data_IF_767898015317
#
_entry.id   IF_767898015317
#
_cell.length_a   1.000
_cell.length_b   1.000
_cell.length_c   1.000
_cell.angle_alpha   90.00
_cell.angle_beta   90.00
_cell.angle_gamma   90.00
#
_symmetry.space_group_name_H-M   'P 1'
#
loop_
_entity.id
_entity.type
_entity.pdbx_description
1 polymer ?
#
# COMPACT_ATOMS: atom_id res chain seq x y z
N UNK A 1 -4.03 19.05 11.93
CA UNK A 1 -5.02 18.52 11.00
C UNK A 1 -5.87 17.13 11.42
N UNK A 2 -6.85 17.01 11.85
CA UNK A 2 -8.00 16.04 12.28
C UNK A 2 -7.26 14.87 11.35
N UNK A 3 -6.73 13.90 11.59
CA UNK A 3 -6.16 12.35 11.01
C UNK A 3 -7.44 11.67 10.16
N UNK A 4 -6.90 11.19 9.10
CA UNK A 4 -7.36 10.29 8.26
C UNK A 4 -7.54 9.02 9.04
N UNK A 5 -8.88 8.16 8.96
CA UNK A 5 -8.22 6.20 9.44
C UNK A 5 -8.86 5.36 8.25
N UNK A 6 -7.92 4.60 7.75
CA UNK A 6 -7.98 3.62 7.09
C UNK A 6 -7.99 2.56 7.46
N UNK A 7 -9.23 1.63 6.75
CA UNK A 7 -9.62 0.10 7.33
C UNK A 7 -9.08 -0.92 6.32
N UNK A 8 -8.11 -1.46 6.16
CA UNK A 8 -6.96 -2.32 5.62
C UNK A 8 -6.49 -3.04 6.35
N UNK A 9 -4.95 -3.66 5.93
CA UNK A 9 -4.29 -5.03 6.12
C UNK A 9 -4.13 -5.96 5.69
N UNK A 10 -4.18 -6.88 6.07
CA UNK A 10 -3.48 -8.40 5.38
C UNK A 10 -4.87 -9.08 5.63
N UNK A 11 -6.06 -8.81 6.14
CA UNK A 11 -7.46 -9.60 5.82
C UNK A 11 -8.19 -8.41 4.65
N UNK A 12 -9.81 -9.14 4.68
CA UNK A 12 -11.04 -8.34 4.42
C UNK A 12 -11.60 -7.70 5.49
N UNK A 13 -11.33 -6.38 5.47
CA UNK A 13 -12.15 -5.72 6.31
C UNK A 13 -13.49 -5.73 6.39
N UNK A 14 -14.30 -6.21 5.25
CA UNK A 14 -15.62 -6.48 5.19
C UNK A 14 -16.08 -7.92 5.48
N UNK A 15 -15.44 -8.64 6.10
CA UNK A 15 -15.92 -9.92 6.64
C UNK A 15 -15.93 -10.09 8.12
N UNK A 16 -15.51 -8.39 8.77
CA UNK A 16 -15.81 -8.69 10.18
C UNK A 16 -17.52 -8.02 10.29
N UNK A 17 -17.85 -8.29 11.32
CA UNK A 17 -19.27 -7.60 11.26
C UNK A 17 -19.40 -6.65 11.79
N UNK A 18 -18.45 -5.74 12.54
CA UNK A 18 -18.75 -4.61 13.27
C UNK A 18 -18.07 -3.71 11.89
N UNK A 19 -17.77 -3.91 10.80
CA UNK A 19 -16.84 -2.66 10.39
C UNK A 19 -17.57 -1.57 9.89
N UNK A 20 -18.42 -1.50 9.72
CA UNK A 20 -19.67 -0.64 9.47
C UNK A 20 -19.89 0.23 10.59
N UNK A 21 -20.17 -0.39 11.63
CA UNK A 21 -20.01 0.20 13.15
C UNK A 21 -19.01 0.99 13.50
N UNK A 22 -17.78 0.42 13.11
CA UNK A 22 -16.50 1.49 13.72
C UNK A 22 -16.37 2.46 12.42
N UNK A 23 -17.12 2.31 11.40
CA UNK A 23 -17.00 3.33 9.94
C UNK A 23 -17.87 4.68 10.94
N UNK A 24 -18.97 3.94 11.07
CA UNK A 24 -19.89 4.98 11.91
C UNK A 24 -19.53 6.01 12.58
N UNK A 25 -19.01 4.81 13.85
CA UNK A 25 -18.26 5.79 14.91
C UNK A 25 -17.76 6.49 14.28
N UNK A 26 -16.09 6.22 14.21
CA UNK A 26 -15.39 7.59 13.47
C UNK A 26 -15.82 8.47 12.41
N UNK A 27 -17.09 8.30 11.57
CA UNK A 27 -17.51 9.33 10.37
C UNK A 27 -17.72 10.74 11.88
N UNK A 28 -18.95 9.48 12.95
CA UNK A 28 -19.36 10.84 13.83
C UNK A 28 -18.12 11.92 14.77
N UNK A 29 -17.24 11.37 14.33
CA UNK A 29 -15.81 12.41 14.89
C UNK A 29 -15.39 13.08 13.87
N UNK A 30 -15.74 13.30 12.92
CA UNK A 30 -15.93 14.31 11.80
C UNK A 30 -14.61 13.98 10.93
N UNK A 31 -14.19 12.68 11.02
CA UNK A 31 -12.87 11.73 10.30
C UNK A 31 -12.95 11.42 9.02
N UNK A 32 -12.28 11.83 8.21
CA UNK A 32 -12.09 11.02 6.74
C UNK A 32 -11.95 9.86 7.10
N UNK A 33 -12.58 8.64 6.39
CA UNK A 33 -12.67 6.99 6.33
C UNK A 33 -12.75 6.67 5.24
N UNK A 34 -11.39 5.76 4.93
CA UNK A 34 -11.41 5.32 4.20
C UNK A 34 -11.07 3.84 4.20
N UNK A 35 -11.89 2.65 3.17
CA UNK A 35 -11.49 1.45 3.51
C UNK A 35 -11.41 0.68 2.20
N UNK A 36 -10.47 -0.95 2.55
CA UNK A 36 -10.11 -1.53 0.89
C UNK A 36 -10.55 -2.81 1.43
N UNK A 37 -11.03 -3.05 0.36
CA UNK A 37 -11.72 -4.37 0.03
C UNK A 37 -11.17 -5.15 -1.39
N UNK A 38 -11.44 -6.08 -1.51
CA UNK A 38 -11.12 -7.58 -2.48
C UNK A 38 -12.28 -7.52 -3.24
N UNK A 39 -13.61 -6.61 -3.26
CA UNK A 39 -15.06 -6.95 -3.73
C UNK A 39 -16.07 -8.04 -3.54
N UNK A 40 -15.79 -8.96 -3.14
CA UNK A 40 -16.40 -10.31 -2.72
C UNK A 40 -17.86 -9.99 -2.09
N UNK A 41 -17.55 -9.21 -1.22
CA UNK A 41 -18.77 -8.99 -0.14
C UNK A 41 -19.49 -7.75 -0.56
N UNK A 42 -19.09 -7.26 -1.45
CA UNK A 42 -20.36 -6.28 -1.57
C UNK A 42 -21.52 -6.67 -2.50
N UNK A 43 -22.35 -6.99 -1.22
CA UNK A 43 -23.74 -7.77 -1.74
C UNK A 43 -24.78 -6.13 -2.06
N UNK A 44 -25.60 -6.22 -2.42
CA UNK A 44 -26.74 -4.95 -2.51
C UNK A 44 -27.06 -4.95 -0.99
N UNK A 45 -27.21 -5.71 -0.01
CA UNK A 45 -27.30 -4.80 1.23
C UNK A 45 -25.97 -4.15 2.41
N UNK A 46 -24.95 -4.96 2.09
CA UNK A 46 -23.64 -4.10 2.39
C UNK A 46 -22.97 -3.34 1.49
N UNK A 47 -23.50 -2.84 0.12
CA UNK A 47 -22.98 -1.52 -0.27
C UNK A 47 -24.18 -0.49 0.50
N UNK A 48 -25.06 -0.95 0.55
CA UNK A 48 -26.25 0.37 0.95
C UNK A 48 -25.58 0.79 2.25
N UNK A 49 -24.91 -0.43 3.13
CA UNK A 49 -24.72 0.14 4.95
C UNK A 49 -23.48 1.11 4.51
N UNK A 50 -22.57 0.34 3.42
CA UNK A 50 -21.32 1.64 3.45
C UNK A 50 -21.69 3.14 3.15
N UNK A 51 -22.78 3.14 2.11
CA UNK A 51 -22.51 3.99 1.91
C UNK A 51 -23.81 5.24 2.34
N UNK A 52 -24.98 4.28 3.50
CA UNK A 52 -24.90 5.18 4.64
C UNK A 52 -24.21 5.80 5.98
N UNK A 53 -23.37 4.64 6.42
CA UNK A 53 -22.59 4.85 6.75
C UNK A 53 -21.37 5.78 6.43
N UNK A 54 -21.87 6.59 5.09
CA UNK A 54 -21.14 7.77 5.11
C UNK A 54 -19.68 7.89 4.85
N UNK A 55 -18.80 6.36 4.37
CA UNK A 55 -17.76 6.30 4.12
C UNK A 55 -17.11 7.05 3.13
N UNK A 56 -15.69 7.64 3.01
CA UNK A 56 -15.75 9.15 2.42
C UNK A 56 -14.51 8.18 0.74
N UNK A 57 -13.97 7.24 0.81
CA UNK A 57 -13.48 6.60 -0.22
C UNK A 57 -13.44 4.59 0.65
N UNK A 58 -14.26 3.99 -0.85
CA UNK A 58 -13.47 2.77 -0.60
C UNK A 58 -12.91 2.56 -2.25
N UNK A 59 -11.70 1.63 -1.43
CA UNK A 59 -10.64 1.12 -2.25
C UNK A 59 -11.25 -0.59 -2.73
N UNK A 60 -11.06 -0.47 -3.91
CA UNK A 60 -11.19 -1.92 -4.27
C UNK A 60 -9.86 -2.57 -5.10
N UNK A 61 -9.30 -3.35 -4.58
CA UNK A 61 -8.14 -4.47 -4.87
C UNK A 61 -8.76 -5.23 -6.35
N UNK A 62 -8.59 -4.94 -7.64
CA UNK A 62 -8.33 -5.61 -8.88
C UNK A 62 -6.83 -5.78 -9.66
N UNK A 63 -6.59 -7.14 -9.27
CA UNK A 63 -5.34 -7.22 -9.93
C UNK A 63 -5.12 -8.08 -11.58
N UNK A 64 -6.27 -7.78 -12.33
CA UNK A 64 -6.72 -8.31 -13.34
C UNK A 64 -7.67 -8.10 -13.96
N UNK A 65 -7.55 -8.46 -15.64
CA UNK A 65 -8.93 -7.95 -16.25
C UNK A 65 -9.70 -8.82 -17.09
N UNK A 66 -9.83 -10.31 -16.21
CA UNK A 66 -10.25 -11.86 -17.04
C UNK A 66 -10.32 -12.43 -15.74
N UNK A 67 -11.12 -13.73 -15.65
CA UNK A 67 -11.55 -14.38 -14.99
C UNK A 67 -10.02 -14.67 -14.70
N UNK A 68 -9.27 -15.78 -16.06
CA UNK A 68 -8.29 -16.24 -16.01
C UNK A 68 -6.80 -15.47 -15.22
N UNK A 69 -6.71 -14.37 -15.39
CA UNK A 69 -5.46 -13.18 -15.27
C UNK A 69 -5.41 -13.04 -13.84
N UNK A 70 -7.11 -13.06 -12.86
CA UNK A 70 -7.58 -12.41 -11.93
C UNK A 70 -7.06 -13.52 -10.69
N UNK A 71 -7.94 -14.87 -11.23
CA UNK A 71 -7.98 -16.21 -11.03
C UNK A 71 -6.78 -16.53 -10.27
N UNK A 72 -5.85 -16.45 -11.29
CA UNK A 72 -4.33 -16.54 -11.20
C UNK A 72 -3.63 -16.22 -9.85
N UNK A 73 -3.98 -14.91 -9.74
CA UNK A 73 -3.25 -13.60 -8.68
C UNK A 73 -3.80 -13.97 -7.50
N UNK A 74 -5.53 -13.77 -7.54
CA UNK A 74 -6.20 -13.69 -6.11
C UNK A 74 -7.16 -15.28 -6.20
N UNK A 75 -6.23 -16.03 -5.58
CA UNK A 75 -7.10 -17.44 -5.52
C UNK A 75 -8.05 -17.28 -4.93
N UNK A 76 -9.38 -18.27 -5.19
CA UNK A 76 -10.52 -18.10 -4.60
C UNK A 76 -11.44 -17.07 -5.28
N UNK A 77 -11.37 -16.19 -6.10
CA UNK A 77 -11.66 -14.92 -6.42
C UNK A 77 -12.53 -15.04 -7.67
N UNK A 78 -14.00 -14.86 -7.63
CA UNK A 78 -14.76 -14.92 -9.18
C UNK A 78 -14.70 -13.58 -9.88
N UNK A 79 -13.96 -13.05 -10.88
CA UNK A 79 -13.82 -11.75 -11.02
C UNK A 79 -15.18 -11.38 -12.12
N UNK A 80 -16.01 -12.39 -13.00
CA UNK A 80 -17.47 -11.50 -13.23
C UNK A 80 -18.30 -11.20 -12.06
N UNK A 81 -17.91 -11.79 -10.82
CA UNK A 81 -18.79 -11.44 -9.75
C UNK A 81 -18.33 -10.35 -9.13
N UNK A 82 -17.20 -9.89 -8.95
CA UNK A 82 -16.63 -8.54 -8.40
C UNK A 82 -16.61 -7.41 -9.03
N UNK A 83 -16.67 -7.62 -10.40
CA UNK A 83 -17.07 -7.00 -11.97
C UNK A 83 -18.58 -6.16 -11.44
N UNK A 84 -19.54 -7.50 -11.55
CA UNK A 84 -21.02 -7.21 -11.11
C UNK A 84 -21.60 -6.27 -9.94
N UNK A 85 -20.59 -6.74 -9.02
CA UNK A 85 -20.50 -5.66 -7.85
C UNK A 85 -20.34 -4.37 -7.77
N UNK A 86 -19.24 -4.25 -7.79
CA UNK A 86 -18.89 -2.82 -8.31
C UNK A 86 -19.86 -2.19 -9.52
N UNK A 87 -20.15 -2.31 -10.33
CA UNK A 87 -21.33 -1.82 -11.30
C UNK A 87 -22.27 -1.72 -10.34
N UNK A 88 -22.77 -2.71 -9.43
CA UNK A 88 -24.03 -2.28 -8.88
C UNK A 88 -23.91 -1.27 -7.80
N UNK A 89 -22.63 -1.55 -7.10
CA UNK A 89 -21.95 -0.44 -6.13
C UNK A 89 -22.48 0.93 -6.59
N UNK A 90 -21.26 1.38 -7.71
CA UNK A 90 -21.79 2.11 -8.54
C UNK A 90 -22.94 3.13 -8.86
N UNK A 91 -23.51 1.83 -9.23
CA UNK A 91 -25.19 2.39 -9.65
C UNK A 91 -25.88 3.17 -8.21
N UNK A 92 -25.99 2.14 -7.01
CA UNK A 92 -26.74 2.72 -5.98
C UNK A 92 -25.62 3.86 -5.30
N UNK A 93 -24.65 4.11 -5.52
CA UNK A 93 -23.89 5.66 -4.72
C UNK A 93 -24.69 6.28 -6.16
N UNK A 94 -24.89 6.43 -7.28
CA UNK A 94 -24.89 7.09 -7.81
C UNK A 94 -26.83 7.64 -7.30
N UNK A 95 -27.24 6.88 -7.27
CA UNK A 95 -28.98 7.07 -6.82
C UNK A 95 -28.81 7.73 -5.65
N UNK A 96 -27.74 7.59 -4.86
CA UNK A 96 -28.31 8.23 -3.48
C UNK A 96 -27.87 9.52 -3.70
N UNK A 97 -28.92 10.40 -2.23
CA UNK A 97 -28.94 11.77 -2.21
C UNK A 97 -26.82 12.46 -1.88
N UNK A 98 -26.29 11.31 -1.28
CA UNK A 98 -24.57 11.88 -0.97
C UNK A 98 -23.66 10.90 -1.95
N UNK A 99 -23.05 11.41 -3.10
CA UNK A 99 -22.45 10.67 -3.93
C UNK A 99 -21.16 10.22 -3.47
N UNK A 100 -21.27 9.45 -2.59
CA UNK A 100 -19.94 9.17 -1.52
C UNK A 100 -20.40 7.33 -1.90
N UNK A 101 -19.27 7.05 -0.96
CA UNK A 101 -17.79 7.03 -1.46
C UNK A 101 -17.60 7.32 -3.00
N UNK A 102 -16.38 8.08 -2.61
CA UNK A 102 -15.35 7.84 -3.80
C UNK A 102 -14.57 6.39 -4.25
N UNK A 103 -14.65 6.33 -5.54
CA UNK A 103 -14.33 4.52 -5.61
C UNK A 103 -12.89 4.60 -5.78
N UNK A 104 -11.95 3.62 -5.55
CA UNK A 104 -10.65 4.17 -5.97
C UNK A 104 -10.32 2.23 -6.44
N UNK A 105 -9.48 2.42 -7.39
CA UNK A 105 -8.48 1.30 -7.63
C UNK A 105 -6.95 1.11 -7.24
N UNK A 106 -7.00 0.15 -6.40
CA UNK A 106 -5.93 -0.17 -6.43
C UNK A 106 -5.14 -1.86 -7.16
N UNK A 107 -3.93 -1.78 -7.80
CA UNK A 107 -3.94 -2.74 -8.27
C UNK A 107 -2.00 -3.30 -7.79
N UNK A 108 -1.98 -4.25 -7.94
CA UNK A 108 -0.51 -4.38 -7.22
C UNK A 108 -0.21 -5.35 -8.75
N UNK A 109 0.98 -5.04 -9.16
CA UNK A 109 2.11 -4.93 -10.36
C UNK A 109 2.80 -5.98 -10.59
N UNK A 110 2.47 -6.73 -11.31
CA UNK A 110 3.22 -8.28 -11.29
C UNK A 110 3.49 -8.58 -12.78
N UNK A 111 4.85 -9.43 -13.52
CA UNK A 111 5.22 -9.30 -14.66
C UNK A 111 3.84 -10.16 -15.72
N UNK A 112 3.19 -11.17 -14.94
CA UNK A 112 2.22 -12.11 -15.56
C UNK A 112 0.46 -11.33 -15.36
N UNK A 113 0.48 -9.94 -14.96
CA UNK A 113 -0.83 -9.03 -15.29
C UNK A 113 -0.60 -7.45 -15.67
N UNK A 114 0.74 -7.09 -15.69
CA UNK A 114 0.76 -5.80 -15.80
C UNK A 114 0.24 -5.46 -17.32
N UNK A 115 -0.46 -5.85 -18.06
CA UNK A 115 -0.88 -5.90 -19.22
C UNK A 115 -2.60 -5.41 -19.33
N UNK A 116 -2.97 -6.10 -18.15
CA UNK A 116 -4.08 -6.17 -17.86
C UNK A 116 -4.60 -4.79 -17.34
N UNK A 117 -3.43 -4.07 -16.67
CA UNK A 117 -3.64 -2.79 -16.37
C UNK A 117 -4.56 -1.54 -17.17
N UNK A 118 -4.41 -1.51 -18.48
CA UNK A 118 -5.28 -0.59 -19.32
C UNK A 118 -6.71 -0.87 -19.10
N UNK A 119 -6.91 -2.16 -18.99
CA UNK A 119 -8.10 -2.88 -19.24
C UNK A 119 -8.77 -2.88 -17.85
N UNK A 120 -8.19 -2.46 -16.50
CA UNK A 120 -8.89 -2.17 -15.26
C UNK A 120 -9.19 -1.11 -15.18
N UNK A 121 -8.21 -0.23 -15.75
CA UNK A 121 -8.45 1.31 -15.88
C UNK A 121 -9.97 1.99 -16.71
N UNK A 122 -9.99 0.88 -17.71
CA UNK A 122 -11.07 1.21 -18.22
C UNK A 122 -12.48 0.93 -17.50
N UNK A 123 -12.26 -0.42 -16.97
CA UNK A 123 -13.54 -0.51 -15.67
C UNK A 123 -13.10 0.27 -14.72
N UNK A 124 -12.53 1.20 -13.84
CA UNK A 124 -12.68 1.74 -13.21
C UNK A 124 -13.40 3.59 -13.39
N UNK A 125 -13.23 3.80 -15.24
CA UNK A 125 -13.87 4.87 -15.82
C UNK A 125 -15.31 4.07 -15.80
N UNK A 126 -15.78 2.91 -16.23
CA UNK A 126 -16.76 2.62 -16.34
C UNK A 126 -17.83 2.67 -14.80
N UNK A 127 -17.39 2.60 -13.99
CA UNK A 127 -18.10 2.99 -12.57
C UNK A 127 -17.85 4.04 -12.08
N UNK A 128 -16.83 5.09 -13.01
CA UNK A 128 -16.61 6.45 -12.36
C UNK A 128 -16.00 6.16 -10.83
N UNK A 129 -14.84 5.55 -11.00
CA UNK A 129 -13.82 5.40 -10.23
C UNK A 129 -12.67 6.88 -9.94
N UNK A 130 -12.43 7.76 -9.06
CA UNK A 130 -11.85 8.67 -8.88
C UNK A 130 -10.26 8.42 -8.65
N UNK A 131 -10.10 7.12 -7.98
CA UNK A 131 -8.76 7.20 -7.46
C UNK A 131 -8.07 6.23 -8.35
N UNK A 132 -6.81 6.12 -8.68
CA UNK A 132 -5.92 4.82 -9.11
C UNK A 132 -4.71 4.84 -9.00
N UNK A 133 -4.41 3.81 -7.70
CA UNK A 133 -2.98 3.31 -7.23
C UNK A 133 -2.80 2.04 -7.73
N UNK A 134 -1.21 2.20 -8.34
CA UNK A 134 -0.77 0.98 -8.73
C UNK A 134 0.84 0.75 -8.07
N UNK A 135 0.85 -0.15 -7.17
CA UNK A 135 1.57 -0.73 -6.63
C UNK A 135 2.50 -1.67 -6.95
N UNK A 136 3.85 -1.65 -6.78
CA UNK A 136 4.67 -3.05 -6.90
C UNK A 136 4.23 -4.08 -6.15
N UNK A 137 4.62 -5.42 -6.44
CA UNK A 137 4.39 -6.77 -5.94
C UNK A 137 5.87 -6.39 -4.50
N UNK A 138 5.24 -6.81 -3.71
CA UNK A 138 6.47 -7.04 -2.41
C UNK A 138 6.22 -8.82 -2.46
N UNK A 139 7.33 -9.55 -3.12
CA UNK A 139 7.65 -10.84 -2.95
C UNK A 139 7.78 -11.52 -1.69
N UNK A 140 6.35 -12.01 -1.23
CA UNK A 140 6.33 -13.12 0.22
C UNK A 140 6.59 -14.22 -0.14
N UNK A 141 6.95 -15.25 -1.45
CA UNK A 141 7.67 -16.68 -1.57
C UNK A 141 8.88 -16.20 -2.63
N UNK A 142 9.60 -17.26 -3.03
CA UNK A 142 10.79 -17.53 -3.42
C UNK A 142 10.65 -17.04 -5.22
N UNK A 143 9.38 -17.97 -5.76
CA UNK A 143 8.64 -17.52 -6.47
C UNK A 143 7.76 -16.40 -7.38
N UNK A 144 7.38 -15.27 -6.50
CA UNK A 144 7.32 -14.37 -6.15
C UNK A 144 8.54 -13.28 -7.05
N UNK A 145 9.91 -13.67 -7.06
CA UNK A 145 10.87 -12.52 -6.79
C UNK A 145 10.63 -12.66 -8.92
N UNK A 146 10.35 -13.90 -9.48
CA UNK A 146 10.25 -13.46 -10.85
C UNK A 146 9.46 -12.84 -11.19
N UNK A 147 8.61 -12.24 -10.55
CA UNK A 147 7.24 -11.66 -11.01
C UNK A 147 7.46 -9.89 -10.92
N UNK A 148 8.72 -9.26 -10.41
CA UNK A 148 8.98 -8.01 -10.06
C UNK A 148 9.42 -6.98 -11.36
N UNK A 149 8.43 -5.75 -11.07
CA UNK A 149 8.96 -4.99 -12.36
C UNK A 149 9.55 -3.71 -12.00
N UNK A 150 10.48 -4.01 -10.89
CA UNK A 150 11.35 -3.05 -10.56
C UNK A 150 13.10 -3.25 -10.22
N UNK A 151 13.23 -4.62 -10.83
CA UNK A 151 14.56 -4.76 -10.80
C UNK A 151 15.89 -3.62 -10.90
N UNK A 152 15.64 -3.25 -11.91
CA UNK A 152 16.58 -1.67 -12.09
C UNK A 152 16.28 -0.56 -11.48
N UNK A 153 14.85 -0.72 -10.95
CA UNK A 153 14.90 0.58 -9.94
C UNK A 153 15.04 0.84 -8.30
N UNK A 154 14.86 -0.84 -8.09
CA UNK A 154 15.42 -1.03 -7.24
C UNK A 154 17.32 -0.82 -6.52
N UNK A 155 18.13 -0.78 -7.95
CA UNK A 155 19.63 -0.69 -8.09
C UNK A 155 19.86 0.98 -8.23
N UNK A 156 19.17 1.60 -8.72
CA UNK A 156 18.84 3.38 -9.19
C UNK A 156 19.25 3.86 -7.78
N UNK A 157 20.37 3.65 -7.06
CA UNK A 157 20.26 4.62 -5.27
C UNK A 157 20.40 5.88 -6.02
N UNK A 158 19.73 6.94 -5.60
CA UNK A 158 19.77 8.14 -5.83
C UNK A 158 20.36 8.74 -4.65
N UNK A 159 20.24 7.97 -3.42
CA UNK A 159 20.94 8.84 -1.91
C UNK A 159 21.81 8.47 -2.29
N UNK A 160 22.89 9.24 -2.59
CA UNK A 160 24.41 9.49 -2.11
C UNK A 160 24.22 10.78 -1.15
N UNK A 161 24.70 10.37 -0.22
CA UNK A 161 24.29 11.68 1.17
C UNK A 161 25.61 12.73 0.73
N UNK A 162 25.44 13.30 -0.43
CA UNK A 162 26.01 14.36 -0.93
C UNK A 162 25.08 15.99 -1.16
N UNK A 163 25.14 16.47 0.47
CA UNK A 163 24.52 17.73 0.17
C UNK A 163 24.42 18.53 -0.72
N UNK A 164 25.46 18.57 -2.02
CA UNK A 164 25.76 19.33 -3.08
C UNK A 164 25.00 18.81 -4.40
N UNK A 165 24.24 17.71 -4.80
CA UNK A 165 23.55 16.58 -5.45
C UNK A 165 21.83 17.28 -5.47
N UNK A 166 21.78 17.15 -6.76
CA UNK A 166 19.96 17.51 -6.75
C UNK A 166 19.27 15.29 -6.06
N UNK A 167 18.75 15.85 -5.32
CA UNK A 167 17.74 14.73 -5.46
C UNK A 167 17.20 14.08 -6.65
N UNK A 168 17.82 12.91 -7.14
CA UNK A 168 16.41 12.45 -8.38
C UNK A 168 15.03 12.11 -8.13
N UNK A 169 14.55 12.23 -8.48
CA UNK A 169 13.37 11.44 -8.86
C UNK A 169 13.37 10.49 -9.55
N UNK A 170 13.39 9.02 -9.49
CA UNK A 170 13.73 8.18 -11.09
C UNK A 170 12.15 7.30 -10.32
N UNK A 171 11.75 6.78 -12.08
CA UNK A 171 10.85 5.75 -12.01
C UNK A 171 10.70 4.73 -11.02
N UNK A 172 9.34 4.60 -10.25
CA UNK A 172 9.03 3.30 -9.43
C UNK A 172 8.68 1.97 -10.18
N UNK A 173 9.20 1.74 -11.29
CA UNK A 173 8.80 0.88 -12.27
C UNK A 173 9.58 0.42 -13.30
N UNK A 174 10.49 0.01 -13.34
CA UNK A 174 11.19 -0.06 -14.70
C UNK A 174 10.13 -0.09 -16.15
N UNK A 175 11.00 0.38 -16.70
CA UNK A 175 10.65 1.17 -18.32
C UNK A 175 11.14 0.05 -19.70
N UNK A 176 10.51 -1.13 -19.44
CA UNK A 176 10.78 -2.42 -20.67
C UNK A 176 10.05 -2.83 -21.41
N UNK A 177 10.32 -4.12 -21.89
CA UNK A 177 9.09 -5.00 -22.58
C UNK A 177 7.90 -5.43 -22.17
N UNK A 178 7.79 -5.42 -20.91
CA UNK A 178 6.68 -5.95 -19.90
C UNK A 178 5.84 -4.79 -19.76
N UNK A 179 6.34 -3.56 -19.39
CA UNK A 179 5.97 -2.83 -18.72
C UNK A 179 5.53 -1.46 -19.82
N UNK A 180 6.21 -1.17 -20.94
CA UNK A 180 6.49 0.12 -21.63
C UNK A 180 5.04 0.24 -22.37
N UNK A 181 4.17 -1.11 -22.90
CA UNK A 181 2.91 -0.72 -23.49
C UNK A 181 2.09 -0.55 -23.03
N UNK A 182 1.66 -0.99 -21.20
CA UNK A 182 0.87 -0.70 -20.32
C UNK A 182 0.82 0.64 -19.67
N UNK A 183 1.98 1.17 -19.56
CA UNK A 183 2.14 2.48 -19.27
C UNK A 183 2.46 4.01 -19.52
N UNK A 184 2.55 2.89 -21.41
CA UNK A 184 2.13 4.46 -22.31
C UNK A 184 0.55 4.36 -22.67
N UNK A 185 -0.44 3.02 -22.44
CA UNK A 185 -1.51 3.22 -22.20
C UNK A 185 -2.68 4.34 -21.08
N UNK A 186 -1.41 3.52 -19.75
CA UNK A 186 -1.97 4.55 -18.81
C UNK A 186 -1.79 6.29 -18.44
N UNK A 187 -0.67 6.60 -19.10
CA UNK A 187 -0.38 7.98 -19.40
C UNK A 187 -1.36 8.49 -20.36
N UNK A 188 -1.79 8.10 -21.63
CA UNK A 188 -2.82 8.53 -22.71
C UNK A 188 -4.44 8.71 -22.08
N UNK A 189 -4.20 7.72 -20.87
CA UNK A 189 -5.77 8.67 -20.37
C UNK A 189 -6.39 9.11 -20.00
N UNK A 190 -5.83 9.84 -19.49
CA UNK A 190 -5.66 11.06 -18.70
C UNK A 190 -6.37 10.84 -17.59
N UNK A 191 -5.88 10.12 -16.47
CA UNK A 191 -6.22 9.71 -15.44
C UNK A 191 -5.22 10.24 -14.44
N UNK A 192 -5.42 10.44 -13.17
CA UNK A 192 -4.68 10.56 -12.28
C UNK A 192 -4.73 9.06 -11.43
N UNK A 193 -3.27 8.33 -12.03
CA UNK A 193 -2.60 7.35 -11.62
C UNK A 193 -1.52 7.32 -10.87
N UNK A 194 -1.48 6.99 -9.79
CA UNK A 194 -0.29 6.67 -9.14
C UNK A 194 0.40 5.21 -8.98
N UNK A 195 1.96 5.38 -9.35
CA UNK A 195 2.52 4.71 -9.34
C UNK A 195 3.24 4.19 -7.71
N UNK A 196 3.44 3.63 -6.75
CA UNK A 196 4.00 3.90 -5.60
C UNK A 196 4.10 4.68 -4.95
N UNK A 197 2.68 5.54 -5.37
CA UNK A 197 2.42 6.38 -4.30
C UNK A 197 2.76 8.19 -5.61
N UNK A 198 3.08 8.20 -6.13
CA UNK A 198 3.79 9.22 -7.19
C UNK A 198 3.29 9.29 -8.49
N UNK A 199 3.43 10.40 -9.05
CA UNK A 199 2.61 10.33 -10.38
C UNK A 199 3.61 8.98 -11.43
N UNK A 200 4.54 9.14 -11.34
CA UNK A 200 5.67 8.36 -12.01
C UNK A 200 7.03 7.85 -11.58
N UNK A 201 7.51 8.70 -10.69
CA UNK A 201 8.88 8.74 -10.00
C UNK A 201 8.74 9.88 -8.69
N UNK A 202 9.35 8.86 -8.20
CA UNK A 202 9.91 9.29 -6.20
C UNK A 202 11.18 9.06 -6.33
N UNK A 203 11.39 9.74 -4.53
CA UNK A 203 13.00 9.32 -4.12
C UNK A 203 12.63 7.81 -3.65
N UNK A 204 14.21 7.25 -3.18
CA UNK A 204 14.26 5.48 -2.93
C UNK A 204 14.63 6.00 -1.29
N UNK A 205 13.94 7.30 -0.34
CA UNK A 205 14.76 6.83 0.57
C UNK A 205 13.85 7.86 1.19
N UNK A 206 12.71 7.74 0.77
CA UNK A 206 11.08 8.84 1.21
C UNK A 206 10.29 7.35 1.80
N UNK A 207 9.82 7.11 3.48
CA UNK A 207 8.85 6.60 3.99
C UNK A 207 7.60 7.20 4.12
N UNK A 208 6.59 6.93 3.22
CA UNK A 208 5.20 7.34 2.87
C UNK A 208 4.67 7.30 4.41
N UNK A 209 4.84 6.61 4.81
CA UNK A 209 4.02 6.26 6.56
C UNK A 209 4.68 7.05 7.64
N UNK A 210 5.89 7.57 6.93
CA UNK A 210 6.34 8.87 8.03
C UNK A 210 6.14 10.03 7.96
N UNK A 211 6.36 9.97 6.50
CA UNK A 211 5.93 11.30 5.75
C UNK A 211 4.55 12.13 6.19
N UNK A 212 3.63 11.52 5.96
CA UNK A 212 2.35 11.34 5.88
C UNK A 212 1.75 11.48 7.60
N UNK A 213 3.13 11.10 8.47
CA UNK A 213 2.60 11.30 9.78
C UNK A 213 1.25 9.44 10.21
N UNK A 214 1.94 8.56 9.42
CA UNK A 214 1.19 7.46 9.86
C UNK A 214 1.21 6.16 11.26
N UNK A 215 -0.29 6.15 11.46
CA UNK A 215 0.28 4.80 13.05
C UNK A 215 -0.63 3.57 12.52
N UNK A 216 0.20 2.65 12.62
CA UNK A 216 -0.53 1.49 12.23
C UNK A 216 -1.54 0.62 13.27
N UNK A 217 -2.47 0.22 13.47
CA UNK A 217 -3.21 0.19 14.77
C UNK A 217 -3.76 -1.73 14.96
N UNK A 218 -3.34 -2.63 14.86
CA UNK A 218 -3.68 -4.10 14.80
C UNK A 218 -4.80 -4.52 15.89
N UNK A 219 -5.23 -5.37 15.52
CA UNK A 219 -6.47 -6.33 16.26
C UNK A 219 -6.63 -6.44 17.58
N UNK A 220 -5.20 -6.60 17.93
CA UNK A 220 -5.39 -6.82 19.42
C UNK A 220 -4.85 -5.29 20.42
N UNK A 221 -4.95 -4.12 19.40
CA UNK A 221 -4.92 -2.73 19.86
C UNK A 221 -3.34 -2.68 20.32
N UNK A 222 -2.57 -3.40 19.54
CA UNK A 222 -1.09 -3.29 19.12
C UNK A 222 -0.47 -1.87 18.61
N UNK A 223 -0.15 -0.87 18.57
CA UNK A 223 0.35 0.18 18.24
C UNK A 223 1.82 -0.15 17.58
N UNK A 224 1.84 -0.25 16.00
CA UNK A 224 3.21 -0.05 15.33
C UNK A 224 3.47 1.61 14.28
N UNK A 225 4.31 1.66 14.16
CA UNK A 225 4.53 2.41 12.80
C UNK A 225 4.28 2.93 11.79
N UNK A 226 4.04 1.20 11.34
CA UNK A 226 3.41 1.29 9.89
C UNK A 226 3.08 -0.11 9.68
N UNK A 227 1.96 -0.55 8.66
CA UNK A 227 1.97 -1.78 8.22
C UNK A 227 2.65 -2.86 8.23
N UNK A 228 3.66 -2.49 7.58
CA UNK A 228 4.59 -3.97 7.47
C UNK A 228 5.32 -4.34 8.86
N UNK A 229 5.15 -3.31 9.57
CA UNK A 229 5.89 -3.52 11.15
C UNK A 229 4.67 -4.44 11.62
N UNK A 230 3.48 -3.95 11.79
CA UNK A 230 2.37 -4.65 13.02
C UNK A 230 2.69 -6.07 12.61
N UNK A 231 3.31 -7.38 11.57
CA UNK A 231 3.37 -8.43 11.82
C UNK A 231 4.74 -9.23 11.64
N UNK A 232 5.17 -10.12 12.03
CA UNK A 232 6.86 -10.45 11.39
C UNK A 232 6.21 -11.10 10.18
N UNK A 233 7.12 -11.03 9.47
CA UNK A 233 7.20 -11.57 7.94
C UNK A 233 8.04 -11.81 7.22
N UNK A 234 8.07 -12.82 6.10
CA UNK A 234 9.09 -12.89 4.94
C UNK A 234 9.25 -12.54 4.05
N UNK A 235 10.18 -11.79 3.78
CA UNK A 235 10.18 -10.96 1.85
C UNK A 235 11.31 -12.18 1.29
N UNK A 236 11.31 -11.81 0.01
CA UNK A 236 12.04 -11.89 -0.58
C UNK A 236 12.63 -11.00 -2.05
N UNK A 237 13.79 -10.78 -1.91
CA UNK A 237 14.22 -9.95 -3.06
C UNK A 237 15.69 -10.24 -3.72
N UNK A 238 16.40 -10.52 -4.54
CA UNK A 238 17.72 -10.56 -5.78
C UNK A 238 17.71 -12.15 -5.12
N UNK A 239 17.69 -13.31 -4.62
CA UNK A 239 17.90 -14.13 -3.94
C UNK A 239 17.98 -14.11 -2.74
N UNK A 240 17.83 -13.19 -1.96
CA UNK A 240 17.89 -13.19 -0.90
C UNK A 240 16.58 -12.91 0.10
N UNK A 241 16.85 -13.81 1.47
CA UNK A 241 15.32 -13.81 2.01
C UNK A 241 15.41 -12.97 3.60
N UNK A 242 14.55 -12.20 3.58
CA UNK A 242 14.30 -11.08 4.15
C UNK A 242 13.49 -11.43 5.37
N UNK A 243 13.42 -11.69 6.70
CA UNK A 243 12.64 -11.89 8.10
C UNK A 243 12.27 -10.79 8.50
N UNK A 244 11.52 -9.97 8.20
CA UNK A 244 11.08 -8.76 8.80
C UNK A 244 10.40 -8.74 10.74
N UNK A 245 11.02 -8.30 11.41
CA UNK A 245 10.70 -8.72 12.83
C UNK A 245 9.57 -7.70 12.89
N UNK A 246 8.23 -8.04 13.94
CA UNK A 246 7.18 -6.74 14.09
C UNK A 246 7.26 -6.00 15.22
N UNK A 247 7.40 -4.55 14.85
CA UNK A 247 7.77 -3.36 16.16
C UNK A 247 6.15 -2.87 16.65
N UNK A 248 6.32 -2.90 17.92
CA UNK A 248 5.30 -2.50 18.52
C UNK A 248 5.44 -1.37 19.44
N UNK A 249 5.24 0.14 19.41
CA UNK A 249 5.15 1.41 20.47
C UNK A 249 4.83 1.10 21.51
N UNK A 250 3.45 0.59 21.96
CA UNK A 250 2.57 0.20 22.62
C UNK A 250 1.22 0.19 22.55
N UNK A 251 0.60 -0.11 23.24
CA UNK A 251 -0.94 -0.56 23.09
C UNK A 251 -2.02 0.48 23.63
N UNK A 252 -3.37 0.42 22.93
CA UNK A 252 -4.24 1.72 23.00
C UNK A 252 -4.99 1.44 24.15
N UNK A 253 -4.75 0.27 24.92
CA UNK A 253 -5.54 -0.52 25.66
C UNK A 253 -5.06 0.11 26.96
N UNK A 254 -3.21 0.81 26.91
CA UNK A 254 -2.51 1.10 27.88
C UNK A 254 -2.59 2.80 28.11
N UNK A 255 -2.13 3.02 26.72
CA UNK A 255 -1.58 4.68 26.42
C UNK A 255 -2.64 5.16 25.63
N UNK A 256 -2.81 6.59 25.23
CA UNK A 256 -4.06 7.38 24.44
C UNK A 256 -2.94 7.16 23.47
N UNK A 257 -3.58 7.71 22.35
CA UNK A 257 -2.23 7.42 21.37
C UNK A 257 -1.88 8.47 20.63
N UNK A 258 -2.09 9.68 21.47
CA UNK A 258 -1.27 11.11 21.44
C UNK A 258 0.12 10.83 22.53
N UNK A 259 0.07 10.28 23.60
CA UNK A 259 1.17 9.54 24.13
C UNK A 259 2.02 8.51 23.62
N UNK A 260 1.31 7.70 22.55
CA UNK A 260 1.71 7.03 22.02
C UNK A 260 3.03 7.44 20.56
N UNK A 261 1.96 8.31 20.10
CA UNK A 261 2.67 9.46 19.15
C UNK A 261 3.75 9.95 20.22
N UNK A 262 3.20 10.78 20.92
CA UNK A 262 4.78 11.58 21.72
C UNK A 262 5.63 10.71 22.18
N UNK A 263 6.02 9.49 22.25
CA UNK A 263 6.93 8.34 22.68
C UNK A 263 8.14 8.73 22.29
N UNK A 264 9.24 9.20 23.47
CA UNK A 264 10.61 9.15 22.75
C UNK A 264 11.14 8.39 21.90
N UNK A 265 11.21 7.47 21.94
CA UNK A 265 11.61 6.15 20.63
C UNK A 265 11.05 6.52 19.67
N UNK A 266 9.78 6.55 19.65
CA UNK A 266 9.34 6.86 18.34
C UNK A 266 9.31 7.87 17.86
N UNK A 267 9.66 9.38 18.31
CA UNK A 267 10.15 10.65 17.80
C UNK A 267 11.17 10.20 17.28
N UNK A 268 12.57 9.72 18.26
CA UNK A 268 13.68 9.36 17.58
C UNK A 268 13.60 7.89 16.56
N UNK A 269 12.89 7.40 15.88
CA UNK A 269 12.52 6.72 15.19
C UNK A 269 12.37 7.07 13.78
N UNK A 270 11.16 8.05 13.88
CA UNK A 270 10.76 9.20 12.65
C UNK A 270 11.71 9.72 12.51
N UNK A 271 12.22 10.55 12.94
CA UNK A 271 13.64 11.52 13.08
C UNK A 271 14.70 11.02 11.87
N UNK A 272 15.11 9.49 12.32
CA UNK A 272 16.27 8.33 11.16
C UNK A 272 15.67 8.34 10.43
N UNK A 273 14.21 8.01 10.33
CA UNK A 273 13.39 7.71 8.60
C UNK A 273 13.08 9.26 7.87
N UNK A 274 13.29 10.23 8.38
CA UNK A 274 13.06 11.07 7.61
C UNK A 274 15.04 11.79 6.86
N UNK A 275 15.84 11.69 7.96
CA UNK A 275 16.95 11.62 7.50
C UNK A 275 17.55 10.42 6.67
N UNK A 276 16.48 9.12 6.51
CA UNK A 276 16.64 8.21 5.82
C UNK A 276 18.37 7.33 6.40
N UNK A 277 18.57 7.83 7.84
CA UNK A 277 20.03 7.19 8.09
C UNK A 277 20.10 5.45 7.98
N UNK A 278 20.20 5.22 6.99
CA UNK A 278 19.84 3.44 7.19
C UNK A 278 20.93 2.70 5.82
N UNK A 279 21.71 1.73 5.99
CA UNK A 279 22.33 1.13 5.04
C UNK A 279 21.23 0.74 3.90
N UNK A 280 21.38 0.96 2.22
CA UNK A 280 20.72 0.68 1.49
C UNK A 280 20.71 -1.03 1.02
N UNK A 281 20.45 -1.76 1.69
CA UNK A 281 20.15 -3.23 2.05
C UNK A 281 19.47 -3.54 0.88
N UNK A 282 18.48 -3.07 -0.25
CA UNK A 282 17.83 -3.00 -0.91
C UNK A 282 18.15 -3.80 -2.08
N UNK A 283 19.71 -3.17 -2.09
CA UNK A 283 20.31 -3.39 -3.45
C UNK A 283 21.75 -3.96 -3.18
N UNK A 284 22.12 -3.41 -1.62
CA UNK A 284 23.79 -4.59 -1.29
C UNK A 284 23.38 -6.22 -1.87
N UNK A 285 24.60 -6.63 -2.18
CA UNK A 285 24.78 -7.90 -3.14
C UNK A 285 24.64 -9.18 -1.56
N UNK A 286 24.24 -8.59 -0.48
CA UNK A 286 24.03 -9.41 0.57
C UNK A 286 25.11 -9.71 1.27
N UNK A 287 24.77 -9.80 3.11
CA UNK A 287 25.18 -9.84 4.11
C UNK A 287 24.24 -10.32 4.96
N UNK A 288 25.00 -11.06 6.01
CA UNK A 288 24.01 -11.70 7.20
C UNK A 288 23.16 -10.43 7.94
N UNK A 289 23.14 -9.10 7.99
CA UNK A 289 22.45 -8.20 8.16
C UNK A 289 21.56 -7.39 7.35
N UNK A 290 21.51 -7.61 5.92
CA UNK A 290 20.63 -7.66 5.25
C UNK A 290 19.30 -8.61 5.27
N UNK A 291 19.14 -9.92 6.04
CA UNK A 291 18.22 -10.56 6.44
C UNK A 291 17.65 -10.24 7.34
N UNK A 292 17.52 -9.68 8.03
CA UNK A 292 16.53 -8.70 9.41
C UNK A 292 16.37 -7.32 9.04
N UNK A 293 15.63 -7.17 10.02
CA UNK A 293 15.51 -5.85 10.43
C UNK A 293 16.11 -5.02 11.55
N UNK A 294 16.75 -6.06 12.07
CA UNK A 294 17.82 -5.19 13.71
C UNK A 294 18.71 -4.85 13.84
N UNK A 295 19.86 -4.87 12.70
CA UNK A 295 20.80 -3.61 12.74
C UNK A 295 21.27 -3.49 11.16
N UNK A 296 21.82 -2.94 10.94
CA UNK A 296 22.38 -2.62 9.71
C UNK A 296 23.53 -2.16 9.81
N UNK A 297 24.85 -2.22 8.59
CA UNK A 297 26.57 -2.22 8.18
C UNK A 297 26.88 -0.83 8.78
N UNK A 298 26.23 0.34 8.81
CA UNK A 298 26.50 1.40 9.06
C UNK A 298 26.49 1.68 10.61
N UNK A 299 26.33 1.08 11.38
CA UNK A 299 25.97 1.18 12.90
C UNK A 299 24.73 1.25 13.56
N UNK A 300 23.62 0.74 13.22
CA UNK A 300 22.38 1.48 13.13
C UNK A 300 22.17 0.02 14.08
N UNK A 301 22.57 -0.20 15.67
CA UNK A 301 21.83 -1.01 16.43
C UNK A 301 20.52 -0.88 16.85
N UNK A 302 20.06 -0.12 16.60
CA UNK A 302 18.52 0.50 17.23
C UNK A 302 17.51 0.08 16.42
N UNK A 303 16.74 -0.80 16.41
CA UNK A 303 15.55 -1.68 16.08
C UNK A 303 14.40 -0.56 16.01
N UNK A 304 14.04 -0.73 14.87
CA UNK A 304 14.23 -1.66 13.51
C UNK A 304 14.78 -1.20 12.71
N UNK A 305 15.64 -1.14 11.68
CA UNK A 305 15.97 -0.83 10.38
C UNK A 305 15.50 -0.91 9.52
N UNK A 306 15.42 -0.04 8.58
CA UNK A 306 14.78 0.19 7.69
C UNK A 306 14.80 0.67 5.73
N UNK A 307 16.61 0.17 5.94
CA UNK A 307 17.13 0.12 4.86
C UNK A 307 17.20 -0.44 3.84
N UNK A 308 16.72 -1.88 4.07
CA UNK A 308 16.47 -2.88 3.28
C UNK A 308 14.64 -3.51 2.95
N UNK A 309 13.54 -1.95 3.03
CA UNK A 309 11.82 -2.08 3.30
C UNK A 309 11.57 -1.54 2.56
N UNK A 310 11.10 -2.20 1.46
CA UNK A 310 11.24 -1.77 0.12
C UNK A 310 9.58 -0.99 -0.08
N UNK A 311 8.77 -0.57 1.08
CA UNK A 311 8.11 0.40 1.87
C UNK A 311 8.55 1.81 1.67
N UNK A 312 10.26 1.65 3.33
CA UNK A 312 10.74 2.80 3.30
C UNK A 312 11.39 3.07 1.91
N UNK A 313 11.90 2.35 0.66
CA UNK A 313 12.75 2.46 -0.52
C UNK A 313 11.62 3.53 -1.36
N UNK A 314 10.00 3.76 -0.97
CA UNK A 314 8.64 4.11 -1.93
C UNK A 314 8.90 2.94 -3.25
N UNK A 315 9.14 1.97 -3.07
CA UNK A 315 8.70 0.92 -4.34
C UNK A 315 7.80 0.17 -3.91
N UNK A 316 7.15 0.26 -3.26
CA UNK A 316 5.86 -0.68 -2.27
C UNK A 316 5.30 0.56 -1.65
N UNK A 317 3.60 0.42 -2.11
CA UNK A 317 3.14 1.47 -1.56
C UNK A 317 1.70 0.80 -1.50
N UNK A 318 0.82 1.05 -0.23
CA UNK A 318 -0.87 0.70 -0.23
C UNK A 318 -1.21 1.83 -0.63
N UNK A 319 -2.65 2.36 -0.98
CA UNK A 319 -3.75 3.29 -1.81
C UNK A 319 -3.71 4.35 -0.20
#
# INVERSE_FOLDING_TARGET
PIPDVYFGGIGEPLFHPKTIQWIEAVKALGVKVELITNGTTLTPRKSQEIIEAGLDVLWVSIDGASEETYSDVRLGSHYPQIVTNLRRFAKMRKASHYPKPEIGIAFVAMKRNIKDLPKVIQLGKGIKAKYYSVSNLQPATAAMQDEILYDQTVHNIAYLDAPNLPRLYLPKMDFNEHTREAIFKVFNSQLNVTFAGNNWGGANDTCDFVENGTMSIAWDGNVSPCWPLMHSHTSYLNGNIRQAKKHVIGSVDERSILDLWLDPAYLAYRERLHNFAFAPCTFCGGCDLSETNEEDCIGNDIFPVCGGCLWAQGIVQCP
#
